data_IF_488517977490
#
_entry.id   IF_488517977490
#
_cell.length_a   1.000
_cell.length_b   1.000
_cell.length_c   1.000
_cell.angle_alpha   90.00
_cell.angle_beta   90.00
_cell.angle_gamma   90.00
#
_symmetry.space_group_name_H-M   'P 1'
#
loop_
_entity.id
_entity.type
_entity.pdbx_description
1 polymer ?
#
# COMPACT_ATOMS: atom_id res chain seq x y z
N UNK A 1 4.22 -27.54 6.51
CA UNK A 1 3.91 -28.04 5.27
C UNK A 1 2.87 -28.04 4.60
N UNK A 2 2.00 -27.59 3.51
CA UNK A 2 0.63 -28.00 3.25
C UNK A 2 1.19 -28.49 1.85
N UNK A 3 0.49 -29.48 1.70
CA UNK A 3 0.22 -30.13 0.28
C UNK A 3 -1.48 -31.14 -0.08
N UNK A 4 -1.60 -31.27 -1.10
CA UNK A 4 -3.05 -31.36 -1.74
C UNK A 4 -3.79 -32.14 -0.49
N UNK A 5 -3.24 -33.16 -0.02
CA UNK A 5 -3.62 -33.63 0.86
C UNK A 5 -3.25 -33.58 2.27
N UNK A 6 -2.80 -32.58 2.49
CA UNK A 6 -2.24 -32.01 3.80
C UNK A 6 -2.79 -30.29 4.62
N UNK A 7 -3.77 -29.96 4.91
CA UNK A 7 -4.38 -28.52 5.60
C UNK A 7 -3.05 -27.98 6.07
N UNK A 8 -3.73 -26.73 6.12
CA UNK A 8 -2.89 -25.80 7.08
C UNK A 8 -3.21 -25.96 8.21
N UNK A 9 -3.32 -27.08 9.46
CA UNK A 9 -3.73 -27.24 10.34
C UNK A 9 -3.42 -26.36 11.85
N UNK A 10 -2.11 -26.14 11.41
CA UNK A 10 -1.57 -25.31 12.55
C UNK A 10 -1.07 -23.56 12.48
N UNK A 11 -1.27 -22.83 13.42
CA UNK A 11 -0.70 -21.80 12.84
C UNK A 11 0.74 -21.14 12.82
N UNK A 12 1.27 -20.61 11.83
CA UNK A 12 2.17 -20.32 11.26
C UNK A 12 2.52 -19.10 10.84
N UNK A 13 3.21 -18.31 10.77
CA UNK A 13 3.89 -16.90 10.81
C UNK A 13 4.20 -17.06 9.02
N UNK A 14 4.12 -17.92 8.14
CA UNK A 14 4.59 -18.09 7.01
C UNK A 14 3.24 -18.30 5.91
N UNK A 15 3.42 -18.03 5.09
CA UNK A 15 2.35 -17.33 3.96
C UNK A 15 2.50 -17.97 2.73
N UNK A 16 3.97 -18.77 2.62
CA UNK A 16 4.28 -19.23 1.44
C UNK A 16 3.08 -20.22 0.11
N UNK A 17 1.77 -20.76 0.24
CA UNK A 17 0.74 -21.27 -0.40
C UNK A 17 0.10 -19.92 -0.94
N UNK A 18 0.54 -18.65 -0.02
CA UNK A 18 -0.25 -17.60 -0.69
C UNK A 18 0.89 -16.80 -1.83
N UNK A 19 1.82 -17.02 -1.91
CA UNK A 19 2.71 -16.22 -2.75
C UNK A 19 2.34 -16.25 -4.14
N UNK A 20 1.81 -16.83 -5.06
CA UNK A 20 1.14 -16.81 -6.14
C UNK A 20 0.22 -15.99 -6.27
N UNK A 21 -0.42 -15.22 -5.35
CA UNK A 21 -1.03 -13.98 -5.48
C UNK A 21 -0.60 -12.94 -5.36
N UNK A 22 0.49 -12.66 -4.11
CA UNK A 22 1.19 -11.94 -3.95
C UNK A 22 3.04 -11.99 -3.38
N UNK A 23 3.75 -12.00 -3.90
CA UNK A 23 4.37 -10.86 -4.79
C UNK A 23 4.27 -11.61 -6.19
N UNK A 24 3.83 -12.18 -6.43
CA UNK A 24 4.24 -12.98 -8.14
C UNK A 24 2.75 -12.59 -9.05
N UNK A 25 1.43 -12.01 -8.15
CA UNK A 25 0.53 -11.77 -9.05
C UNK A 25 0.04 -12.97 -10.11
N UNK A 26 0.21 -14.26 -10.12
CA UNK A 26 -0.19 -15.25 -10.82
C UNK A 26 -1.36 -15.13 -11.12
N UNK A 27 -2.10 -14.81 -9.69
CA UNK A 27 -3.47 -15.12 -9.66
C UNK A 27 -4.06 -13.84 -9.25
N UNK A 28 -5.23 -13.51 -10.68
CA UNK A 28 -5.67 -12.06 -10.73
C UNK A 28 -6.81 -12.08 -10.15
N UNK A 29 -6.70 -11.06 -8.82
CA UNK A 29 -7.86 -10.70 -7.97
C UNK A 29 -8.91 -9.50 -8.88
N UNK A 30 -8.83 -9.39 -9.93
CA UNK A 30 -9.78 -8.70 -10.70
C UNK A 30 -10.80 -9.26 -10.41
N UNK A 31 -10.97 -10.91 -11.12
CA UNK A 31 -12.09 -11.87 -10.92
C UNK A 31 -12.21 -11.87 -9.43
N UNK A 32 -13.42 -11.63 -9.10
CA UNK A 32 -14.34 -11.77 -8.14
C UNK A 32 -14.26 -13.46 -7.21
N UNK A 33 -14.21 -14.32 -7.97
CA UNK A 33 -14.12 -15.41 -7.62
C UNK A 33 -12.54 -15.73 -7.06
N UNK A 34 -11.86 -15.33 -7.55
CA UNK A 34 -10.53 -15.19 -7.09
C UNK A 34 -9.81 -14.29 -5.73
N UNK A 35 -10.76 -13.12 -5.64
CA UNK A 35 -10.58 -12.36 -4.97
C UNK A 35 -11.24 -12.87 -3.43
N UNK A 36 -12.47 -13.37 -3.80
CA UNK A 36 -13.22 -13.86 -2.62
C UNK A 36 -12.44 -15.55 -1.87
N UNK A 37 -11.64 -16.31 -2.92
CA UNK A 37 -10.56 -17.20 -2.42
C UNK A 37 -9.47 -16.70 -1.58
N UNK A 38 -8.97 -15.34 -2.41
CA UNK A 38 -7.45 -14.96 -1.51
C UNK A 38 -7.98 -14.57 -0.05
N UNK A 39 -9.22 -13.78 0.33
CA UNK A 39 -9.64 -13.37 1.63
C UNK A 39 -10.03 -14.16 2.36
N UNK A 40 -10.72 -15.24 2.08
CA UNK A 40 -10.92 -16.62 2.32
C UNK A 40 -9.70 -17.04 3.31
N UNK A 41 -8.61 -17.35 2.09
CA UNK A 41 -7.68 -17.60 2.88
C UNK A 41 -6.20 -17.25 3.35
N UNK A 42 -6.85 -15.51 3.55
CA UNK A 42 -5.76 -14.71 4.36
C UNK A 42 -6.55 -14.67 5.42
N UNK A 43 -7.43 -14.56 5.94
CA UNK A 43 -8.50 -14.81 6.74
C UNK A 43 -8.36 -16.38 7.83
N UNK A 44 -8.40 -17.13 7.28
CA UNK A 44 -8.17 -18.46 7.41
C UNK A 44 -6.95 -18.79 8.07
N UNK A 45 -5.59 -18.40 7.23
CA UNK A 45 -4.66 -18.29 7.96
C UNK A 45 -4.36 -17.43 9.46
N UNK A 46 -5.03 -15.98 9.37
CA UNK A 46 -4.86 -15.57 10.26
C UNK A 46 -5.20 -16.05 11.33
N UNK A 47 -6.53 -16.93 11.39
CA UNK A 47 -7.41 -17.00 12.45
C UNK A 47 -6.86 -18.17 13.64
N UNK A 48 -6.13 -18.95 12.32
CA UNK A 48 -5.58 -20.75 12.85
C UNK A 48 -5.14 -20.41 14.20
N UNK A 49 -5.84 -20.93 15.33
CA UNK A 49 -5.58 -21.23 16.45
C UNK A 49 -4.78 -19.50 17.62
N UNK A 50 -6.35 -18.73 16.73
CA UNK A 50 -6.38 -17.49 16.97
C UNK A 50 -4.65 -16.93 16.62
N UNK A 51 -3.86 -16.94 15.55
CA UNK A 51 -2.51 -16.18 15.14
C UNK A 51 -1.99 -16.90 16.20
N UNK A 52 -1.53 -17.70 16.64
CA UNK A 52 -0.93 -18.24 18.39
C UNK A 52 0.26 -17.30 17.79
N UNK A 53 0.90 -18.43 16.45
CA UNK A 53 2.38 -18.05 15.90
C UNK A 53 2.30 -17.11 14.67
N UNK A 54 1.80 -16.24 14.86
CA UNK A 54 1.75 -15.12 13.66
C UNK A 54 3.05 -14.28 14.51
N UNK A 55 4.09 -13.28 13.49
CA UNK A 55 4.75 -12.70 13.55
C UNK A 55 4.98 -11.23 13.22
N UNK A 56 5.90 -10.27 13.24
CA UNK A 56 5.67 -9.09 12.03
C UNK A 56 5.14 -9.23 11.35
N UNK A 57 6.35 -9.92 10.14
CA UNK A 57 6.43 -10.41 8.91
C UNK A 57 4.92 -10.98 8.57
N UNK A 58 4.21 -11.59 9.48
CA UNK A 58 2.94 -12.14 8.82
C UNK A 58 1.56 -10.93 9.04
N UNK A 59 1.96 -10.22 9.70
CA UNK A 59 0.76 -8.73 9.46
C UNK A 59 1.17 -8.23 8.18
N UNK A 60 2.84 -7.77 8.37
CA UNK A 60 3.51 -6.74 7.05
C UNK A 60 3.30 -7.55 5.71
N UNK A 61 3.05 -9.07 5.63
CA UNK A 61 2.50 -9.98 4.72
C UNK A 61 1.04 -10.09 4.36
N UNK A 62 0.38 -9.90 5.29
CA UNK A 62 -1.14 -9.81 5.04
C UNK A 62 -1.08 -8.65 4.74
N UNK A 63 -0.83 -7.90 5.03
CA UNK A 63 -1.27 -6.12 4.69
C UNK A 63 -1.31 -5.99 2.87
N UNK A 64 0.25 -6.42 2.67
CA UNK A 64 0.41 -6.38 0.92
C UNK A 64 -0.99 -7.39 0.35
N UNK A 65 -1.12 -8.69 0.91
CA UNK A 65 -2.50 -9.55 0.20
C UNK A 65 -3.47 -8.73 0.32
N UNK A 66 -3.60 -7.84 1.55
CA UNK A 66 -5.29 -7.27 1.33
C UNK A 66 -5.14 -5.79 0.43
N UNK A 67 -3.57 -5.57 0.39
CA UNK A 67 -3.76 -4.54 -0.69
C UNK A 67 -3.56 -4.56 -2.06
N UNK A 68 -3.26 -5.90 -2.27
CA UNK A 68 -3.55 -6.23 -4.02
C UNK A 68 -4.85 -7.06 -3.66
N UNK A 69 -5.56 -7.31 -2.72
CA UNK A 69 -7.01 -7.24 -3.56
C UNK A 69 -7.82 -5.66 -3.54
N UNK A 70 -7.17 -4.67 -3.16
CA UNK A 70 -8.18 -3.51 -3.34
C UNK A 70 -8.80 -3.30 -1.87
N UNK A 71 -8.59 -4.31 -0.63
CA UNK A 71 -8.97 -4.14 0.52
C UNK A 71 -8.32 -2.87 1.85
N UNK A 72 -8.69 -1.71 1.60
CA UNK A 72 -8.00 -0.66 2.50
C UNK A 72 -8.04 -0.60 3.90
N UNK A 73 -9.23 -1.16 4.02
CA UNK A 73 -9.52 -1.42 5.65
C UNK A 73 -8.61 -2.60 5.99
N UNK A 74 -8.91 -3.75 5.83
CA UNK A 74 -7.90 -4.84 6.27
C UNK A 74 -6.84 -4.43 6.14
N UNK A 75 -6.15 -3.98 5.31
CA UNK A 75 -4.37 -3.63 5.23
C UNK A 75 -4.12 -2.68 6.21
N UNK A 76 -4.68 -1.74 6.41
CA UNK A 76 -4.47 -0.93 7.49
C UNK A 76 -4.82 -1.73 8.61
N UNK A 77 -5.60 -2.50 8.88
CA UNK A 77 -5.73 -2.82 9.93
C UNK A 77 -4.71 -3.93 10.48
N UNK A 78 -3.95 -4.60 9.64
CA UNK A 78 -2.77 -5.76 9.83
C UNK A 78 -1.77 -4.02 10.03
N UNK A 79 -1.36 -3.51 9.12
CA UNK A 79 -0.27 -2.29 9.66
C UNK A 79 -0.50 -1.92 10.92
N UNK A 80 -1.45 -0.91 11.74
CA UNK A 80 -1.80 -0.85 12.77
C UNK A 80 -1.63 -1.74 13.47
N UNK A 81 -2.08 -2.94 13.60
CA UNK A 81 -1.71 -4.52 14.47
C UNK A 81 0.11 -4.20 14.27
N UNK A 82 0.29 -5.01 13.54
CA UNK A 82 2.12 -4.82 13.59
C UNK A 82 2.51 -3.35 14.39
N UNK A 83 2.32 -2.20 14.35
CA UNK A 83 2.98 -1.19 14.84
C UNK A 83 2.19 -0.97 16.05
N UNK A 84 1.26 -1.36 16.70
CA UNK A 84 0.33 -1.26 18.11
C UNK A 84 0.26 -2.17 19.05
N UNK A 85 0.44 -3.61 18.19
CA UNK A 85 -0.29 -4.53 19.05
C UNK A 85 0.73 -5.37 19.04
N UNK A 86 0.35 -6.63 19.97
CA UNK A 86 1.68 -8.02 20.35
C UNK A 86 1.83 -8.41 19.31
N UNK A 87 2.96 -8.55 18.46
CA UNK A 87 3.67 -8.98 17.33
C UNK A 87 4.17 -10.45 17.43
N UNK A 88 3.93 -11.38 18.69
CA UNK A 88 4.14 -12.91 18.94
C UNK A 88 5.13 -12.38 20.09
N UNK A 89 6.55 -13.15 19.86
CA UNK A 89 7.62 -13.07 20.19
C UNK A 89 8.96 -11.91 19.67
N UNK A 90 8.37 -11.12 18.36
CA UNK A 90 9.15 -9.73 18.16
C UNK A 90 8.34 -8.18 18.40
N UNK A 91 9.24 -7.31 18.66
CA UNK A 91 9.10 -6.40 19.14
C UNK A 91 9.66 -5.33 18.12
N UNK A 92 8.84 -4.23 18.06
CA UNK A 92 8.94 -2.68 17.20
C UNK A 92 8.96 -2.22 18.20
N UNK A 93 10.75 -1.83 18.35
CA UNK A 93 11.14 -0.79 19.51
C UNK A 93 10.75 0.43 19.05
N UNK A 94 11.43 1.52 20.27
CA UNK A 94 11.40 2.98 19.80
C UNK A 94 12.27 3.53 18.84
N UNK A 95 13.18 3.25 18.94
CA UNK A 95 13.98 3.80 17.27
C UNK A 95 13.29 3.23 15.99
N UNK A 96 12.30 2.58 15.72
CA UNK A 96 11.57 1.88 14.58
C UNK A 96 11.81 0.55 14.55
N UNK A 97 13.42 0.06 15.02
CA UNK A 97 14.03 -1.34 14.59
C UNK A 97 12.90 -2.04 15.07
N UNK A 98 13.41 -3.71 13.64
CA UNK A 98 12.31 -4.44 14.82
C UNK A 98 12.98 -5.58 14.96
N UNK A 99 13.04 -6.41 15.61
CA UNK A 99 13.73 -7.60 16.39
C UNK A 99 12.74 -8.40 16.63
N UNK A 100 12.97 -10.14 16.64
CA UNK A 100 12.49 -11.19 16.74
C UNK A 100 13.55 -11.98 17.99
N UNK A 101 12.52 -13.15 18.85
CA UNK A 101 13.49 -13.50 19.26
C UNK A 101 13.23 -13.23 21.05
N UNK A 102 12.13 -12.19 21.40
CA UNK A 102 12.53 -11.66 22.80
C UNK A 102 13.49 -10.34 22.29
N UNK A 103 13.73 -9.82 21.30
CA UNK A 103 14.35 -8.77 21.45
C UNK A 103 16.60 -8.98 21.17
N UNK A 104 16.35 -10.25 20.69
CA UNK A 104 17.96 -10.95 20.79
C UNK A 104 18.10 -10.67 19.06
N UNK A 105 17.48 -10.73 18.18
CA UNK A 105 17.59 -10.97 16.76
C UNK A 105 17.30 -9.44 15.78
N UNK A 106 18.08 -8.85 15.44
CA UNK A 106 17.35 -7.80 14.68
C UNK A 106 17.16 -8.32 13.36
N UNK A 107 15.65 -7.83 12.78
CA UNK A 107 15.26 -8.28 11.31
C UNK A 107 14.73 -7.17 10.47
N UNK A 108 15.43 -6.95 9.12
CA UNK A 108 15.27 -5.83 8.83
C UNK A 108 14.16 -5.93 7.43
N UNK A 109 13.52 -7.21 7.29
CA UNK A 109 12.84 -7.67 5.85
C UNK A 109 11.33 -7.02 6.29
N UNK A 110 11.13 -7.07 7.73
CA UNK A 110 9.38 -7.18 8.00
C UNK A 110 9.24 -5.35 8.07
N UNK A 111 10.07 -4.31 8.84
CA UNK A 111 10.07 -2.73 7.82
C UNK A 111 9.64 -2.57 6.62
N UNK A 112 10.67 -3.07 5.75
CA UNK A 112 10.51 -2.74 4.41
C UNK A 112 9.35 -3.08 3.85
N UNK A 113 8.76 -4.71 4.19
CA UNK A 113 7.34 -5.14 4.44
C UNK A 113 6.35 -4.65 4.44
N UNK A 114 6.36 -3.71 5.25
CA UNK A 114 5.71 -2.62 6.50
C UNK A 114 5.20 -1.96 4.85
N UNK A 115 6.47 -0.75 4.62
CA UNK A 115 6.68 0.08 3.61
C UNK A 115 6.12 -0.27 2.35
N UNK A 116 6.67 -1.50 1.97
CA UNK A 116 6.06 -2.37 0.44
C UNK A 116 4.87 -2.10 0.28
N UNK A 117 3.80 -2.68 1.78
CA UNK A 117 2.06 -2.43 1.66
C UNK A 117 1.83 -1.22 1.84
N UNK A 118 2.43 -0.55 2.29
CA UNK A 118 1.64 1.26 2.20
C UNK A 118 2.14 1.26 0.71
N UNK A 119 3.34 1.24 0.30
CA UNK A 119 2.97 1.91 -1.24
C UNK A 119 1.85 0.58 -2.11
N UNK A 120 1.93 -0.23 -2.25
CA UNK A 120 0.90 -0.65 -2.37
C UNK A 120 -0.56 -0.51 -2.42
N UNK A 121 -1.11 0.07 -1.02
CA UNK A 121 -2.16 0.52 -0.98
C UNK A 121 -2.18 2.04 -1.57
N UNK A 122 -1.19 2.87 -1.50
CA UNK A 122 -1.52 3.57 -2.58
C UNK A 122 -1.01 3.90 -4.06
N UNK A 123 -0.26 3.27 -4.70
CA UNK A 123 -0.28 2.73 -5.91
C UNK A 123 0.20 1.57 -6.52
N UNK A 124 -0.58 0.83 -7.04
CA UNK A 124 -0.68 -0.41 -8.17
C UNK A 124 0.29 -0.34 -9.56
N UNK A 125 0.56 -0.71 -9.85
CA UNK A 125 1.00 -0.89 -11.24
C UNK A 125 1.44 -2.58 -11.77
N UNK A 126 0.61 -3.02 -12.24
CA UNK A 126 0.39 -4.64 -12.99
C UNK A 126 -0.92 -5.04 -13.40
N UNK A 127 -0.71 -6.03 -14.19
CA UNK A 127 -1.33 -6.47 -15.67
C UNK A 127 -1.32 -5.15 -16.95
N UNK A 128 -0.51 -4.71 -16.81
CA UNK A 128 -0.01 -3.19 -17.69
C UNK A 128 -1.17 -1.74 -17.02
N UNK A 129 -1.47 -2.27 -15.68
CA UNK A 129 -2.58 -0.96 -15.38
C UNK A 129 -2.13 -0.52 -14.37
N UNK A 130 -1.93 1.04 -14.13
CA UNK A 130 -2.12 2.02 -13.16
C UNK A 130 -3.16 1.62 -12.58
N UNK A 131 -2.74 1.27 -11.21
CA UNK A 131 -4.18 1.71 -10.26
C UNK A 131 -3.90 2.80 -9.26
N UNK A 132 -4.80 3.65 -8.89
CA UNK A 132 -4.45 4.73 -7.86
C UNK A 132 -5.15 4.82 -6.92
N UNK A 133 -4.58 4.92 -5.44
CA UNK A 133 -5.40 4.66 -3.93
C UNK A 133 -6.22 3.67 -4.01
N UNK A 134 -5.47 2.26 -4.75
CA UNK A 134 -6.58 1.20 -5.11
C UNK A 134 -6.96 0.17 -3.27
N UNK A 135 -6.13 1.11 -2.53
CA UNK A 135 -6.31 0.02 -1.13
C UNK A 135 -6.38 1.15 -0.06
N UNK A 136 -7.13 2.37 -0.23
CA UNK A 136 -7.03 3.52 0.55
C UNK A 136 -8.21 2.90 1.72
N UNK A 137 -7.75 3.31 3.12
CA UNK A 137 -9.22 3.29 4.14
C UNK A 137 -10.06 4.17 4.27
N UNK A 138 -11.51 4.27 4.57
CA UNK A 138 -12.03 5.69 4.87
C UNK A 138 -11.71 6.42 5.62
N UNK A 139 -10.49 6.07 6.45
CA UNK A 139 -10.35 7.32 7.59
C UNK A 139 -9.32 7.93 6.96
N UNK A 140 -8.63 7.35 5.57
CA UNK A 140 -7.66 8.12 4.95
C UNK A 140 -7.94 9.34 4.13
N UNK A 141 -8.92 10.10 4.77
CA UNK A 141 -9.53 11.22 3.37
C UNK A 141 -9.07 12.29 2.80
N UNK A 142 -7.78 12.40 3.31
CA UNK A 142 -6.46 13.13 2.91
C UNK A 142 -5.82 12.50 2.66
N UNK A 143 -4.78 12.05 1.36
CA UNK A 143 -3.85 11.41 0.97
C UNK A 143 -2.81 11.81 -0.40
N UNK A 144 -1.36 12.01 -0.10
CA UNK A 144 -1.09 12.16 -1.52
C UNK A 144 0.38 11.29 -1.38
N UNK A 145 0.72 11.11 -2.77
CA UNK A 145 1.76 10.56 -2.59
C UNK A 145 2.80 11.50 -4.06
N UNK A 146 4.79 10.96 -4.09
CA UNK A 146 5.05 11.97 -4.85
C UNK A 146 5.82 11.05 -4.98
N UNK A 147 6.16 11.07 -6.75
CA UNK A 147 6.94 10.33 -7.62
C UNK A 147 6.91 9.05 -7.24
N UNK A 148 6.18 8.34 -7.42
CA UNK A 148 6.38 6.86 -6.78
C UNK A 148 6.37 6.41 -8.07
N UNK A 149 7.41 5.17 -8.78
CA UNK A 149 7.67 4.58 -9.50
C UNK A 149 6.52 3.33 -10.03
N UNK A 150 6.18 2.88 -10.65
CA UNK A 150 5.36 1.90 -11.54
C UNK A 150 5.96 1.06 -12.54
N UNK A 151 5.46 -0.26 -13.30
CA UNK A 151 5.81 -0.82 -14.21
C UNK A 151 5.21 0.01 -15.23
N UNK A 152 6.08 -0.33 -16.53
CA UNK A 152 6.05 0.08 -17.72
C UNK A 152 6.60 2.05 -17.26
N UNK A 153 7.64 2.43 -16.86
CA UNK A 153 8.42 3.30 -16.67
C UNK A 153 7.83 4.42 -16.71
N UNK A 154 6.51 4.42 -15.38
CA UNK A 154 5.82 5.38 -15.20
C UNK A 154 6.67 5.78 -14.27
N UNK A 155 7.00 7.33 -13.95
CA UNK A 155 6.67 8.13 -12.44
C UNK A 155 5.13 9.23 -12.17
N UNK A 156 4.42 8.61 -10.94
CA UNK A 156 3.28 8.78 -10.60
C UNK A 156 3.17 9.31 -9.29
N UNK A 157 2.44 10.80 -9.49
CA UNK A 157 1.91 11.47 -8.00
C UNK A 157 0.77 11.41 -8.17
N UNK A 158 0.12 11.31 -6.89
CA UNK A 158 -1.71 11.52 -6.88
C UNK A 158 -1.80 12.29 -5.74
N UNK A 159 -3.14 13.46 -5.57
CA UNK A 159 -3.90 13.67 -4.31
C UNK A 159 -4.99 13.09 -4.53
N UNK A 160 -5.90 12.92 -2.63
CA UNK A 160 -6.85 12.20 -1.96
C UNK A 160 -7.20 13.07 -1.12
N UNK A 161 -8.44 13.59 -1.50
CA UNK A 161 -9.01 14.69 -0.59
C UNK A 161 -10.79 14.52 -0.20
N UNK A 162 -10.70 14.53 0.83
CA UNK A 162 -12.35 14.30 1.34
C UNK A 162 -12.58 12.98 0.59
N UNK A 163 -12.08 11.92 0.80
CA UNK A 163 -12.00 10.74 0.47
C UNK A 163 -12.07 10.40 -1.14
N UNK A 164 -11.85 11.24 -2.09
CA UNK A 164 -11.70 10.89 -3.27
C UNK A 164 -10.40 11.53 -4.06
N UNK A 165 -9.86 10.89 -5.07
CA UNK A 165 -8.91 11.07 -6.32
C UNK A 165 -8.88 12.75 -6.60
N UNK A 166 -8.35 13.38 -6.49
CA UNK A 166 -8.16 14.87 -6.52
C UNK A 166 -7.44 14.83 -8.26
N UNK A 167 -6.39 14.92 -8.39
CA UNK A 167 -5.33 14.91 -9.25
C UNK A 167 -4.75 13.71 -9.44
N UNK A 168 -4.06 13.48 -10.80
CA UNK A 168 -3.05 12.93 -11.35
C UNK A 168 -2.13 12.99 -12.01
N UNK A 169 -0.52 12.98 -11.59
CA UNK A 169 0.76 13.26 -12.50
C UNK A 169 1.71 11.84 -12.79
N UNK A 170 1.51 11.83 -14.15
CA UNK A 170 2.16 10.88 -14.42
C UNK A 170 2.87 11.33 -15.55
N UNK A 171 4.65 10.91 -15.33
CA UNK A 171 5.72 11.34 -16.04
C UNK A 171 5.97 10.11 -17.15
N UNK A 172 6.59 9.79 -18.10
CA UNK A 172 6.95 8.78 -18.99
C UNK A 172 8.44 8.44 -19.15
N UNK A 173 9.16 7.87 -18.08
CA UNK A 173 10.44 7.38 -18.56
C UNK A 173 10.74 6.90 -20.10
N UNK A 174 9.96 6.24 -20.58
CA UNK A 174 9.97 5.03 -21.69
C UNK A 174 9.31 4.92 -23.05
N UNK A 175 8.05 6.00 -23.00
CA UNK A 175 7.39 5.97 -23.89
C UNK A 175 5.93 5.17 -24.01
N UNK A 176 5.99 4.57 -22.94
CA UNK A 176 4.90 3.04 -23.12
C UNK A 176 3.76 3.61 -23.11
N UNK A 177 2.28 2.79 -23.76
CA UNK A 177 1.38 3.43 -23.43
C UNK A 177 0.61 2.90 -21.91
N UNK A 178 0.40 4.01 -21.50
CA UNK A 178 -0.38 4.39 -20.01
C UNK A 178 -1.75 4.05 -19.67
N UNK A 179 -1.87 2.54 -19.43
CA UNK A 179 -3.24 2.28 -19.09
C UNK A 179 -3.36 2.34 -17.61
N UNK A 180 -4.36 2.88 -17.13
CA UNK A 180 -4.78 3.30 -15.89
C UNK A 180 -6.32 3.15 -15.87
N UNK A 181 -6.64 2.62 -14.62
CA UNK A 181 -8.13 2.48 -13.73
C UNK A 181 -8.30 3.82 -12.97
N UNK A 182 -9.54 4.42 -13.38
CA UNK A 182 -10.03 5.68 -12.69
C UNK A 182 -11.26 5.51 -12.26
N UNK A 183 -11.99 4.81 -11.68
CA UNK A 183 -13.44 4.09 -11.55
C UNK A 183 -14.54 5.14 -10.79
N UNK A 184 -13.67 6.39 -10.11
CA UNK A 184 -14.27 7.14 -9.30
C UNK A 184 -14.33 8.57 -10.69
N UNK A 185 -14.28 8.85 -11.29
CA UNK A 185 -14.41 9.57 -12.59
C UNK A 185 -15.37 9.10 -13.71
N UNK A 186 -16.16 10.31 -13.85
CA UNK A 186 -17.13 9.60 -14.42
C UNK A 186 -16.73 10.69 -16.17
N UNK A 187 -15.63 11.42 -16.15
CA UNK A 187 -14.98 11.96 -17.12
C UNK A 187 -13.65 12.75 -16.64
N UNK A 188 -12.56 12.63 -17.61
CA UNK A 188 -11.29 12.28 -17.25
C UNK A 188 -11.00 13.65 -18.08
N UNK A 189 -10.49 14.61 -17.37
CA UNK A 189 -9.57 16.05 -17.90
C UNK A 189 -8.00 16.14 -17.91
N UNK A 190 -7.37 16.45 -19.15
CA UNK A 190 -5.89 16.90 -19.33
C UNK A 190 -5.75 18.20 -18.99
N UNK A 191 -5.32 18.65 -17.65
CA UNK A 191 -5.25 19.63 -17.08
C UNK A 191 -4.08 20.56 -17.93
N UNK A 192 -3.17 20.27 -18.48
CA UNK A 192 -1.83 20.81 -19.45
C UNK A 192 -2.59 20.96 -20.98
N UNK A 193 -1.76 22.29 -21.40
CA UNK A 193 -2.08 22.26 -23.19
C UNK A 193 -1.46 21.36 -24.15
N UNK A 194 -0.46 20.89 -23.88
CA UNK A 194 -0.52 20.11 -24.70
C UNK A 194 -0.87 18.62 -24.68
N UNK A 195 -2.17 18.09 -24.75
CA UNK A 195 -2.68 17.06 -24.39
C UNK A 195 -2.25 15.70 -25.15
N UNK A 196 -2.43 15.23 -24.85
CA UNK A 196 -1.76 13.42 -25.42
C UNK A 196 -3.41 12.81 -26.08
N UNK A 197 -2.97 11.97 -26.82
CA UNK A 197 -4.08 10.75 -27.67
C UNK A 197 -4.44 10.32 -25.62
N UNK A 198 -5.78 10.32 -26.02
CA UNK A 198 -6.48 8.99 -25.18
C UNK A 198 -7.64 8.42 -25.74
N UNK A 199 -7.27 7.17 -24.81
CA UNK A 199 -8.83 5.93 -25.15
C UNK A 199 -9.30 5.41 -24.16
N UNK A 200 -10.81 5.74 -24.30
CA UNK A 200 -11.73 5.22 -23.46
C UNK A 200 -11.91 3.53 -23.51
N UNK A 201 -11.46 2.82 -22.43
CA UNK A 201 -11.85 1.40 -22.41
C UNK A 201 -12.66 0.91 -22.14
N UNK A 202 -14.04 1.68 -21.14
CA UNK A 202 -14.70 1.48 -20.65
C UNK A 202 -14.70 1.14 -19.20
N UNK A 203 -15.87 1.09 -18.75
CA UNK A 203 -15.18 0.92 -16.52
C UNK A 203 -14.54 1.37 -16.14
N UNK A 204 -14.43 3.01 -16.40
CA UNK A 204 -13.00 3.39 -16.00
C UNK A 204 -11.62 3.69 -16.03
N UNK A 205 -11.30 2.51 -17.51
CA UNK A 205 -10.23 2.40 -18.06
C UNK A 205 -9.83 3.10 -19.34
N UNK A 206 -8.74 3.84 -18.83
CA UNK A 206 -8.34 4.98 -20.14
C UNK A 206 -6.59 4.31 -20.88
N UNK A 207 -6.32 4.30 -21.70
CA UNK A 207 -4.84 4.49 -22.19
C UNK A 207 -4.65 5.41 -22.69
N UNK A 208 -3.65 6.43 -22.50
CA UNK A 208 -2.83 7.40 -22.82
C UNK A 208 -1.21 7.19 -23.47
N UNK A 209 -1.56 7.70 -24.41
CA UNK A 209 -0.11 7.89 -25.51
C UNK A 209 1.00 8.97 -25.05
N UNK A 210 1.99 8.58 -23.87
CA UNK A 210 2.55 9.47 -23.27
C UNK A 210 3.85 9.26 -24.10
N UNK A 211 4.39 10.34 -24.35
CA UNK A 211 5.67 10.43 -25.22
C UNK A 211 6.83 10.36 -23.92
N UNK A 212 8.18 9.25 -24.18
CA UNK A 212 9.16 9.84 -23.58
C UNK A 212 9.51 11.05 -22.99
N UNK A 213 9.45 11.04 -21.52
CA UNK A 213 9.76 12.56 -21.49
C UNK A 213 8.75 13.50 -21.33
N UNK A 214 7.44 13.01 -21.67
CA UNK A 214 6.42 13.61 -21.50
C UNK A 214 6.02 13.29 -20.12
N UNK A 215 4.73 14.95 -19.82
CA UNK A 215 4.26 14.49 -18.57
C UNK A 215 2.62 14.90 -18.16
N UNK A 216 1.85 14.01 -17.75
CA UNK A 216 0.37 14.93 -17.92
C UNK A 216 -0.16 14.97 -16.69
N UNK A 217 -1.15 15.57 -16.41
CA UNK A 217 -1.63 15.97 -15.22
C UNK A 217 -3.18 15.51 -15.53
N UNK A 218 -4.05 14.82 -14.71
CA UNK A 218 -5.26 14.05 -14.99
C UNK A 218 -6.41 14.23 -13.37
N UNK A 219 -7.10 14.92 -13.96
CA UNK A 219 -8.20 15.01 -13.16
C UNK A 219 -10.00 14.71 -13.58
N UNK A 220 -10.61 15.09 -12.77
CA UNK A 220 -12.14 14.41 -12.80
C UNK A 220 -13.15 15.85 -13.06
N UNK A 221 -12.14 16.71 -13.43
CA UNK A 221 -13.27 18.34 -13.20
C UNK A 221 -11.72 19.06 -13.79
N UNK A 222 -12.03 19.87 -14.22
CA UNK A 222 -11.31 20.92 -15.63
C UNK A 222 -10.88 22.09 -13.91
N UNK A 223 -11.38 21.93 -13.22
CA UNK A 223 -11.27 23.20 -12.02
C UNK A 223 -10.71 22.28 -10.56
N UNK A 224 -10.24 21.33 -10.93
CA UNK A 224 -8.95 20.34 -9.78
C UNK A 224 -7.96 21.66 -9.52
N UNK A 225 -7.41 21.85 -8.05
CA UNK A 225 -6.51 22.29 -7.79
C UNK A 225 -4.98 21.76 -7.61
N UNK A 226 -4.20 21.91 -8.34
CA UNK A 226 -2.84 20.79 -8.60
C UNK A 226 -1.76 21.80 -7.64
N UNK A 227 -2.40 22.63 -7.49
CA UNK A 227 -1.20 23.58 -6.50
C UNK A 227 -0.77 23.00 -5.53
N UNK A 228 -1.59 21.97 -4.53
CA UNK A 228 -1.03 21.44 -3.42
C UNK A 228 -1.01 20.45 -3.57
N UNK A 229 0.16 19.75 -3.96
CA UNK A 229 1.02 18.61 -2.74
C UNK A 229 1.32 18.55 -1.36
N UNK A 230 0.30 17.65 -1.32
CA UNK A 230 0.81 17.96 0.07
C UNK A 230 1.69 17.54 0.82
N UNK A 231 2.75 18.66 1.20
CA UNK A 231 4.33 18.69 1.04
C UNK A 231 3.97 17.94 2.91
N UNK A 232 5.50 17.35 3.01
CA UNK A 232 5.10 16.90 4.68
C UNK A 232 5.05 17.80 5.47
N UNK A 233 4.56 17.59 6.66
CA UNK A 233 3.82 19.33 7.57
C UNK A 233 5.13 20.10 7.76
N UNK A 234 4.93 21.12 7.47
CA UNK A 234 6.09 22.45 7.63
C UNK A 234 7.64 21.84 8.62
N UNK A 235 8.73 21.75 8.02
CA UNK A 235 9.52 20.95 9.19
C UNK A 235 10.15 21.68 9.94
N UNK A 236 9.52 22.82 10.02
CA UNK A 236 10.26 23.93 11.32
C UNK A 236 8.98 23.40 12.32
N UNK A 237 7.55 23.22 12.80
CA UNK A 237 7.04 22.58 13.54
C UNK A 237 7.39 21.19 14.02
N UNK A 238 7.74 20.65 13.33
CA UNK A 238 8.05 19.00 13.71
C UNK A 238 9.16 18.39 13.41
N UNK A 239 9.54 17.25 14.22
CA UNK A 239 11.00 16.34 13.80
C UNK A 239 11.01 15.69 12.77
N UNK A 240 11.65 15.08 12.14
CA UNK A 240 11.52 13.47 11.56
C UNK A 240 10.48 13.21 11.56
N UNK A 241 10.52 12.62 12.80
CA UNK A 241 9.19 11.41 13.00
C UNK A 241 7.99 12.17 13.43
N UNK A 242 7.60 13.50 12.86
CA UNK A 242 6.13 13.95 12.34
C UNK A 242 5.84 14.82 14.01
N UNK A 243 6.80 14.82 15.42
CA UNK A 243 6.07 15.04 16.36
C UNK A 243 6.50 16.75 16.53
N UNK A 244 5.75 17.23 17.02
CA UNK A 244 5.73 18.42 17.39
C UNK A 244 7.16 18.70 18.19
N UNK A 245 7.99 19.49 17.53
CA UNK A 245 8.90 20.18 18.32
C UNK A 245 9.03 20.68 19.56
N UNK A 246 10.00 20.04 20.70
CA UNK A 246 9.69 20.17 22.08
C UNK A 246 8.56 19.31 22.42
N UNK A 247 7.62 18.61 21.91
CA UNK A 247 6.91 17.90 22.72
C UNK A 247 7.80 16.02 22.12
N UNK A 248 7.61 15.34 23.23
CA UNK A 248 7.71 13.73 22.91
C UNK A 248 6.78 12.93 22.29
N UNK A 249 6.88 11.83 21.77
CA UNK A 249 5.82 10.85 21.48
C UNK A 249 4.86 10.94 23.53
N UNK A 250 3.90 10.68 23.42
CA UNK A 250 3.05 10.56 24.56
C UNK A 250 3.76 9.47 25.15
N UNK A 251 4.76 9.22 26.13
CA UNK A 251 5.02 7.95 26.66
C UNK A 251 4.20 6.87 26.52
N UNK A 252 4.20 5.72 25.70
CA UNK A 252 4.00 4.48 25.27
C UNK A 252 5.31 3.41 25.47
N UNK A 253 6.22 3.54 26.16
CA UNK A 253 7.36 3.42 25.99
C UNK A 253 8.45 4.03 27.54
N UNK A 254 7.98 3.16 28.08
CA UNK A 254 8.34 2.53 29.59
C UNK A 254 8.34 0.93 29.62
N UNK A 255 9.02 0.31 28.61
CA UNK A 255 9.21 -1.17 28.70
C UNK A 255 10.00 -1.79 29.67
N UNK A 256 10.13 -2.24 30.58
CA UNK A 256 11.09 -2.67 31.73
C UNK A 256 12.08 -3.19 31.08
N UNK A 257 13.64 -2.83 31.17
CA UNK A 257 14.78 -2.97 31.02
C UNK A 257 14.47 -4.80 31.68
N UNK A 258 15.02 -5.26 30.00
CA UNK A 258 15.31 -7.29 30.82
C UNK A 258 16.08 -6.87 32.48
N UNK A 259 15.81 -7.84 33.26
CA UNK A 259 16.60 -7.76 34.87
C UNK A 259 17.66 -8.50 34.30
N UNK A 260 19.12 -7.75 34.51
CA UNK A 260 20.77 -8.14 34.27
C UNK A 260 20.84 -9.32 34.76
#
# INVERSE_FOLDING_TARGET
MIASDKPLAKSHRHYSHLLSFYPLRLQDTTRPEVNALLEKSIDHWLNIENGKALAGYSYTGAASLYAYQGNGEKAYAQLRHFLNERIGLALLLPNTMYVESGGRNPVIETPLSAATAVTEMLLQGWGETLRIFPAIPQDWKDCSFYELRAEGGFVVSASRKNGSTEWVRIHSDAGQPCRISLPEWSSVFQLQQNKVKMTSEGKGYYVFDIPEGGDIILAGTDKADTGKTYGLPDSGAWNYYGVKKGKGLPRLMDWPLPEQ
#
